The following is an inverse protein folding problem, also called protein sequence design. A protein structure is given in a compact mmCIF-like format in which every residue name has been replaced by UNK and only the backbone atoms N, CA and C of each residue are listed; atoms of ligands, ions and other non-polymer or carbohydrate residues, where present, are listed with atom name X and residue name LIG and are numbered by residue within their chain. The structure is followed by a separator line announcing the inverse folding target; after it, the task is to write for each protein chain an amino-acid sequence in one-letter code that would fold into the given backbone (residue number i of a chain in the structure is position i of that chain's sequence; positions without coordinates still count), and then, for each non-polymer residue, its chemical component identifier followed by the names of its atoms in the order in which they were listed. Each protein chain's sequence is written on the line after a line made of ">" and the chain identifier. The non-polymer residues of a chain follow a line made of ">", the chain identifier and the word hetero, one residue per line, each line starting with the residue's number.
data_IF_481300869033
#
_entry.id   IF_481300869033
#
_cell.length_a   1.000
_cell.length_b   1.000
_cell.length_c   1.000
_cell.angle_alpha   90.00
_cell.angle_beta   90.00
_cell.angle_gamma   90.00
#
_symmetry.space_group_name_H-M   'P 1'
#
loop_
_entity.id
_entity.type
_entity.pdbx_description
1 polymer ?
#
# COMPACT_ATOMS: atom_id res chain seq x y z
N UNK A 1 4.30 -24.41 -11.12
CA UNK A 1 5.03 -23.19 -9.75
C UNK A 1 4.00 -22.46 -9.61
N UNK A 2 3.06 -21.28 -10.05
CA UNK A 2 2.05 -20.52 -9.67
C UNK A 2 0.90 -21.72 -8.78
N UNK A 3 0.54 -22.28 -9.45
CA UNK A 3 -0.51 -23.34 -8.70
C UNK A 3 -0.16 -24.00 -7.88
N UNK A 4 1.25 -24.28 -7.06
CA UNK A 4 1.59 -24.50 -5.45
C UNK A 4 1.48 -23.21 -4.80
N UNK A 5 2.09 -21.87 -5.20
CA UNK A 5 1.30 -21.09 -4.83
C UNK A 5 -0.20 -20.70 -4.52
N UNK A 6 -0.83 -20.50 -5.33
CA UNK A 6 -2.86 -20.74 -5.31
C UNK A 6 -3.21 -21.89 -4.23
N UNK A 7 -2.52 -23.43 -4.09
CA UNK A 7 -2.44 -24.51 -3.17
C UNK A 7 -1.72 -23.92 -1.77
N UNK A 8 -1.24 -23.20 -1.70
CA UNK A 8 -0.29 -22.70 -0.70
C UNK A 8 -1.11 -21.05 -0.28
N UNK A 9 -1.57 -20.33 -0.97
CA UNK A 9 -2.54 -19.96 -0.16
C UNK A 9 -4.05 -20.27 0.11
N UNK A 10 -4.09 -21.33 0.00
CA UNK A 10 -5.12 -21.83 0.76
C UNK A 10 -4.75 -22.53 1.74
N UNK A 11 -3.72 -23.30 2.14
CA UNK A 11 -3.24 -23.43 3.01
C UNK A 11 -3.48 -22.31 4.33
N UNK A 12 -3.11 -21.33 4.09
CA UNK A 12 -4.28 -20.04 4.78
C UNK A 12 -5.55 -20.05 4.74
N UNK A 13 -5.68 -21.21 3.84
CA UNK A 13 -7.85 -20.75 3.94
C UNK A 13 -8.09 -22.03 4.70
N UNK A 14 -7.75 -22.92 6.04
CA UNK A 14 -8.13 -23.31 6.95
C UNK A 14 -9.44 -22.56 7.89
N UNK A 15 -10.06 -23.03 7.83
CA UNK A 15 -11.54 -22.09 8.63
C UNK A 15 -10.59 -20.99 9.88
N UNK A 16 -9.82 -21.72 10.57
CA UNK A 16 -9.23 -20.68 11.28
C UNK A 16 -8.23 -19.30 11.03
N UNK A 17 -8.07 -19.79 9.77
CA UNK A 17 -6.90 -18.33 9.03
C UNK A 17 -7.72 -17.32 8.49
N UNK A 18 -8.74 -18.21 7.62
CA UNK A 18 -10.10 -17.10 6.80
C UNK A 18 -10.20 -16.09 7.99
N UNK A 19 -10.90 -16.36 9.43
CA UNK A 19 -11.62 -15.89 11.04
C UNK A 19 -10.39 -14.66 11.05
N UNK A 20 -9.00 -14.73 10.92
CA UNK A 20 -7.85 -14.37 11.13
C UNK A 20 -7.52 -12.89 9.99
N UNK A 21 -7.70 -13.91 8.95
CA UNK A 21 -8.16 -12.50 7.75
C UNK A 21 -8.85 -11.18 7.55
N UNK A 22 -9.87 -12.15 8.53
CA UNK A 22 -11.28 -10.77 8.63
C UNK A 22 -11.09 -10.42 9.42
N UNK A 23 -10.54 -10.35 10.33
CA UNK A 23 -10.49 -10.09 11.88
C UNK A 23 -8.82 -9.06 11.51
N UNK A 24 -7.93 -9.20 10.80
CA UNK A 24 -7.11 -8.45 10.32
C UNK A 24 -7.63 -7.01 9.28
N UNK A 25 -8.48 -7.28 8.19
CA UNK A 25 -9.07 -6.79 7.91
C UNK A 25 -10.03 -5.58 8.35
N UNK A 26 -10.90 -6.40 9.37
CA UNK A 26 -11.69 -5.56 10.52
C UNK A 26 -11.03 -4.43 11.14
N UNK A 27 -9.86 -4.85 11.84
CA UNK A 27 -9.06 -4.22 12.28
C UNK A 27 -8.52 -3.10 11.94
N UNK A 28 -8.02 -3.39 10.48
CA UNK A 28 -7.21 -2.25 9.71
C UNK A 28 -8.16 -1.14 9.24
N UNK A 29 -9.85 -1.72 8.66
CA UNK A 29 -10.45 -0.77 8.52
C UNK A 29 -11.33 0.12 9.89
N UNK A 30 -11.29 -0.31 11.02
CA UNK A 30 -11.34 0.18 12.50
C UNK A 30 -10.11 1.54 12.76
N UNK A 31 -8.57 1.21 12.37
CA UNK A 31 -7.47 1.81 12.78
C UNK A 31 -7.90 3.38 11.28
N UNK A 32 -8.10 2.59 9.98
CA UNK A 32 -8.35 3.55 9.43
C UNK A 32 -9.40 4.93 9.38
N UNK A 33 -10.82 4.47 10.16
CA UNK A 33 -11.74 5.48 10.64
C UNK A 33 -11.10 6.14 11.54
N UNK A 34 -10.74 5.64 12.63
CA UNK A 34 -10.13 6.32 13.53
C UNK A 34 -9.24 7.39 13.17
N UNK A 35 -8.38 6.55 12.25
CA UNK A 35 -6.94 7.89 11.52
C UNK A 35 -7.94 9.21 10.98
N UNK A 36 -9.21 9.07 9.66
CA UNK A 36 -9.79 9.69 9.57
C UNK A 36 -11.04 10.69 10.39
N UNK A 37 -10.79 10.28 11.62
CA UNK A 37 -12.07 11.14 12.71
C UNK A 37 -11.48 11.78 13.54
N UNK A 38 -9.97 11.52 13.77
CA UNK A 38 -9.19 12.34 14.84
C UNK A 38 -7.93 13.17 14.25
N UNK A 39 -7.75 13.21 13.13
CA UNK A 39 -6.40 13.66 12.71
C UNK A 39 -5.06 13.78 13.70
N UNK A 40 -3.63 13.73 13.02
CA UNK A 40 -2.76 14.00 13.70
C UNK A 40 -2.69 14.00 15.27
N UNK A 41 -3.54 15.26 15.87
CA UNK A 41 -3.34 16.19 16.79
C UNK A 41 -4.00 15.28 18.24
N UNK A 42 -4.63 14.24 18.23
CA UNK A 42 -4.66 13.42 18.83
C UNK A 42 -4.62 11.79 19.04
N UNK A 43 -4.19 11.63 18.33
CA UNK A 43 -3.45 9.82 17.77
C UNK A 43 -2.40 9.21 18.67
N UNK A 44 -2.17 10.40 19.70
CA UNK A 44 -1.31 9.78 20.91
C UNK A 44 -2.15 8.52 21.37
N UNK A 45 -3.08 8.54 21.41
CA UNK A 45 -4.25 7.66 22.54
C UNK A 45 -4.94 6.69 21.46
N UNK A 46 -4.45 5.70 20.78
CA UNK A 46 -4.52 4.22 20.43
C UNK A 46 -5.36 2.97 21.09
N UNK A 47 -5.64 3.64 21.86
CA UNK A 47 -6.04 2.84 23.33
C UNK A 47 -7.21 2.40 23.37
N UNK A 48 -8.18 3.12 22.70
CA UNK A 48 -10.03 3.01 22.69
C UNK A 48 -10.68 2.54 21.54
N UNK A 49 -10.24 1.14 21.44
CA UNK A 49 -10.93 1.33 19.53
C UNK A 49 -11.85 -0.64 20.35
N UNK A 50 -13.09 -0.22 20.30
CA UNK A 50 -14.26 -1.10 20.79
C UNK A 50 -14.57 -1.84 19.79
N UNK A 51 -15.14 -3.03 20.37
CA UNK A 51 -15.71 -4.16 20.12
C UNK A 51 -17.19 -4.03 18.76
N UNK A 52 -17.01 -4.10 17.99
CA UNK A 52 -18.00 -4.36 16.55
C UNK A 52 -17.94 -5.87 15.55
N UNK A 53 -18.50 -6.68 15.45
CA UNK A 53 -19.17 -8.02 14.79
C UNK A 53 -19.61 -7.15 13.31
N UNK A 54 -18.83 -8.09 12.52
CA UNK A 54 -19.49 -7.70 10.72
C UNK A 54 -18.48 -8.93 10.00
N UNK A 55 -19.37 -9.64 9.51
CA UNK A 55 -19.24 -10.74 8.71
C UNK A 55 -18.31 -10.34 7.38
N UNK A 56 -17.57 -11.13 6.85
CA UNK A 56 -16.64 -10.63 5.42
C UNK A 56 -16.53 -12.15 4.53
N UNK A 57 -17.41 -12.40 3.95
CA UNK A 57 -17.23 -13.00 2.76
C UNK A 57 -16.95 -12.23 1.96
N UNK A 58 -15.60 -12.51 1.16
CA UNK A 58 -15.41 -12.40 -0.33
C UNK A 58 -14.12 -13.39 -0.91
N UNK A 59 -14.24 -14.41 -1.45
CA UNK A 59 -13.38 -15.50 -2.28
C UNK A 59 -12.71 -14.69 -3.15
N UNK A 60 -11.20 -15.15 -3.14
CA UNK A 60 -10.61 -14.34 -4.79
C UNK A 60 -11.23 -14.77 -6.08
N UNK A 61 -11.83 -13.34 -6.82
CA UNK A 61 -12.24 -12.54 -7.75
C UNK A 61 -11.78 -11.19 -7.66
N UNK A 62 -11.18 -10.56 -8.69
CA UNK A 62 -10.41 -9.34 -8.42
C UNK A 62 -11.47 -8.11 -8.37
N UNK A 63 -11.65 -7.35 -7.48
CA UNK A 63 -12.57 -6.40 -7.03
C UNK A 63 -12.51 -5.64 -8.08
N UNK A 64 -13.29 -5.08 -8.73
CA UNK A 64 -13.07 -3.22 -9.56
C UNK A 64 -12.77 -2.36 -8.90
N UNK A 65 -12.09 -1.52 -8.90
CA UNK A 65 -12.08 -0.05 -8.39
C UNK A 65 -13.21 1.00 -8.37
N UNK A 66 -13.21 1.43 -7.71
CA UNK A 66 -14.68 2.20 -6.70
C UNK A 66 -14.31 3.68 -6.83
N UNK A 67 -14.92 4.47 -7.30
CA UNK A 67 -14.89 6.20 -7.57
C UNK A 67 -16.42 6.14 -5.77
N UNK A 68 -15.16 6.38 -4.64
CA UNK A 68 -15.85 6.70 -3.58
C UNK A 68 -16.08 7.99 -2.64
N UNK A 69 -15.51 9.00 -3.22
CA UNK A 69 -15.56 10.16 -3.70
C UNK A 69 -15.76 11.43 -4.75
N UNK A 70 -16.68 11.59 -5.25
CA UNK A 70 -16.71 13.05 -6.14
C UNK A 70 -16.65 14.44 -6.02
N UNK A 71 -16.38 15.10 -6.15
CA UNK A 71 -16.50 16.36 -5.64
C UNK A 71 -15.89 17.21 -7.14
N UNK A 72 -16.43 18.64 -7.18
CA UNK A 72 -15.68 19.54 -8.36
C UNK A 72 -14.33 19.58 -8.44
N UNK A 73 -14.16 18.91 -9.36
CA UNK A 73 -12.76 18.77 -9.74
C UNK A 73 -11.64 17.82 -8.92
N UNK A 74 -12.24 16.96 -7.99
CA UNK A 74 -11.22 16.06 -7.65
C UNK A 74 -12.47 14.57 -6.95
N UNK A 75 -11.63 13.41 -7.26
CA UNK A 75 -12.12 12.33 -7.19
C UNK A 75 -11.20 11.50 -6.71
N UNK A 76 -11.73 10.12 -5.42
CA UNK A 76 -11.22 9.54 -4.72
C UNK A 76 -11.56 7.87 -5.27
N UNK A 77 -11.01 7.70 -4.99
CA UNK A 77 -10.63 6.15 -5.90
C UNK A 77 -10.24 4.85 -4.95
N UNK A 78 -11.09 4.21 -4.42
CA UNK A 78 -10.75 3.23 -3.94
C UNK A 78 -9.92 1.64 -4.83
N UNK A 79 -8.32 1.54 -4.95
CA UNK A 79 -7.72 0.95 -5.91
C UNK A 79 -7.65 -0.89 -5.04
N UNK A 80 -8.16 -1.75 -5.35
CA UNK A 80 -8.26 -2.99 -5.15
C UNK A 80 -6.67 -3.20 -5.45
N UNK A 81 -6.31 -4.52 -4.78
CA UNK A 81 -5.04 -5.09 -5.06
C UNK A 81 -4.92 -5.71 -6.38
N UNK A 82 -3.82 -5.95 -7.00
CA UNK A 82 -3.49 -6.38 -8.47
C UNK A 82 -3.80 -5.46 -9.07
N UNK A 83 -4.13 -4.13 -8.75
CA UNK A 83 -4.49 -2.83 -10.17
C UNK A 83 -3.43 -2.35 -10.01
N UNK A 84 -2.35 -1.78 -11.13
CA UNK A 84 -1.18 -1.54 -11.30
C UNK A 84 -2.33 0.18 -11.47
N UNK A 85 -1.33 1.38 -11.20
CA UNK A 85 -1.79 2.91 -11.13
C UNK A 85 -1.80 3.11 -12.19
N UNK A 86 -0.62 3.18 -13.09
CA UNK A 86 -0.50 2.99 -14.66
C UNK A 86 1.01 2.79 -14.60
N UNK A 87 0.94 2.30 -16.22
CA UNK A 87 2.45 1.96 -16.75
C UNK A 87 3.26 2.84 -17.51
N UNK A 88 2.48 4.17 -18.05
CA UNK A 88 3.56 4.79 -18.71
C UNK A 88 4.06 6.10 -18.06
N UNK A 89 5.82 5.79 -17.73
CA UNK A 89 6.71 6.80 -17.54
C UNK A 89 7.68 6.47 -18.47
N UNK A 90 7.36 7.00 -19.90
CA UNK A 90 7.91 7.30 -21.19
C UNK A 90 9.27 8.37 -20.74
N UNK A 91 9.10 9.22 -19.81
CA UNK A 91 10.33 9.98 -19.62
C UNK A 91 11.20 9.06 -19.33
N UNK A 92 10.92 8.11 -18.58
CA UNK A 92 12.23 6.91 -17.19
C UNK A 92 12.42 5.32 -18.28
N UNK A 93 11.53 5.34 -19.44
CA UNK A 93 11.82 4.04 -19.84
C UNK A 93 11.48 4.10 -21.55
N UNK A 94 10.76 4.88 -22.11
CA UNK A 94 11.35 5.08 -23.30
C UNK A 94 10.06 3.85 -24.04
N UNK A 95 9.63 3.26 -23.35
CA UNK A 95 8.88 2.16 -23.63
C UNK A 95 7.78 1.97 -22.17
N UNK A 96 6.53 1.55 -22.38
CA UNK A 96 5.60 0.68 -21.73
C UNK A 96 6.48 -0.25 -20.57
N UNK A 97 6.30 -0.07 -18.89
CA UNK A 97 7.28 -1.12 -18.82
C UNK A 97 6.51 -2.21 -18.57
N UNK A 98 5.41 -2.97 -18.92
CA UNK A 98 5.22 -4.11 -19.68
C UNK A 98 4.26 -4.33 -20.54
N UNK A 99 3.99 -5.47 -21.65
CA UNK A 99 2.76 -5.53 -22.10
C UNK A 99 1.52 -5.28 -21.31
N UNK A 100 0.37 -4.00 -22.18
CA UNK A 100 -0.60 -4.33 -21.50
C UNK A 100 -1.30 -5.51 -20.60
N UNK A 101 -0.85 -6.35 -21.34
CA UNK A 101 -1.59 -7.61 -21.23
C UNK A 101 -1.58 -8.17 -19.81
N UNK A 102 -0.51 -8.14 -19.15
CA UNK A 102 -0.25 -8.63 -17.48
C UNK A 102 -1.25 -8.06 -16.35
N UNK A 103 -1.54 -6.66 -16.46
CA UNK A 103 -2.53 -6.46 -15.17
C UNK A 103 -3.15 -5.19 -15.71
N UNK A 104 -4.36 -5.48 -14.87
CA UNK A 104 -5.48 -3.94 -14.88
C UNK A 104 -5.20 -2.66 -14.30
N UNK A 105 -5.49 -1.70 -15.43
CA UNK A 105 -4.76 -0.19 -15.08
C UNK A 105 -5.52 0.93 -14.40
N UNK A 106 -5.61 1.11 -13.58
CA UNK A 106 -6.21 2.06 -12.92
C UNK A 106 -6.73 3.38 -14.19
N UNK A 107 -5.53 3.98 -15.06
CA UNK A 107 -5.78 4.60 -15.52
C UNK A 107 -6.95 4.27 -17.27
N UNK A 108 -6.83 2.85 -17.32
CA UNK A 108 -7.94 2.55 -18.05
C UNK A 108 -9.68 2.63 -17.31
N UNK A 109 -9.38 2.33 -16.00
CA UNK A 109 -10.82 2.18 -15.42
C UNK A 109 -10.55 3.88 -15.18
N UNK A 110 -10.37 5.08 -15.58
CA UNK A 110 -10.02 6.44 -15.24
C UNK A 110 -11.08 6.35 -16.58
N UNK A 111 -10.07 6.47 -17.69
CA UNK A 111 -10.24 6.45 -19.32
C UNK A 111 -12.03 6.24 -19.66
N UNK A 112 -12.22 4.96 -18.92
CA UNK A 112 -13.47 4.42 -19.63
C UNK A 112 -14.80 4.72 -18.47
N UNK A 113 -14.36 5.87 -17.35
CA UNK A 113 -15.62 5.80 -15.74
C UNK A 113 -15.52 7.42 -16.64
N UNK A 114 -14.48 7.70 -17.14
CA UNK A 114 -14.73 9.69 -17.46
C UNK A 114 -14.91 10.28 -18.55
N UNK A 115 -15.49 10.50 -19.58
CA UNK A 115 -15.73 10.84 -21.21
C UNK A 115 -14.69 12.26 -21.46
N UNK A 116 -13.69 11.83 -22.27
CA UNK A 116 -12.86 13.16 -22.82
C UNK A 116 -13.00 14.40 -22.66
N UNK A 117 -14.24 14.81 -23.57
CA UNK A 117 -15.19 15.57 -23.59
C UNK A 117 -15.25 16.53 -22.38
N UNK A 118 -15.81 16.00 -21.41
CA UNK A 118 -15.84 16.46 -20.29
C UNK A 118 -14.58 16.89 -19.17
N UNK A 119 -13.91 15.08 -18.99
CA UNK A 119 -12.93 15.52 -18.23
C UNK A 119 -11.15 14.67 -19.33
N UNK A 120 -11.12 15.65 -19.70
CA UNK A 120 -9.68 15.55 -20.72
C UNK A 120 -8.41 15.28 -20.50
N UNK A 121 -8.58 15.57 -18.96
CA UNK A 121 -7.02 15.48 -17.54
C UNK A 121 -6.90 14.21 -17.51
N UNK A 122 -8.13 13.17 -17.22
CA UNK A 122 -8.32 11.30 -16.84
C UNK A 122 -7.70 10.88 -18.25
N UNK A 123 -7.70 11.26 -19.22
CA UNK A 123 -7.38 11.27 -20.44
C UNK A 123 -5.59 11.52 -21.17
N UNK A 124 -5.08 12.37 -20.50
CA UNK A 124 -3.54 12.87 -20.02
C UNK A 124 -2.73 12.33 -20.35
N UNK A 125 -1.71 11.55 -20.64
CA UNK A 125 -0.66 10.79 -20.26
C UNK A 125 0.29 11.57 -19.17
N UNK A 126 0.79 12.83 -19.68
CA UNK A 126 1.32 14.27 -19.56
C UNK A 126 1.44 14.35 -17.96
N UNK A 127 -0.42 14.28 -17.64
CA UNK A 127 -0.69 14.67 -16.18
C UNK A 127 -1.03 13.67 -15.65
N UNK A 128 -0.44 12.35 -16.07
CA UNK A 128 -0.73 11.04 -15.15
C UNK A 128 -2.15 10.44 -15.11
N UNK A 129 -3.27 11.14 -15.98
CA UNK A 129 -4.10 10.57 -16.09
C UNK A 129 -5.00 11.48 -14.76
N UNK A 130 -4.45 12.45 -14.60
CA UNK A 130 -5.12 13.57 -13.33
C UNK A 130 -4.69 12.89 -11.83
N UNK A 131 -4.37 11.55 -11.78
CA UNK A 131 -3.55 10.92 -10.75
C UNK A 131 -2.43 12.07 -10.03
N UNK A 132 -2.46 12.42 -8.79
CA UNK A 132 -1.19 13.41 -8.22
C UNK A 132 -0.37 11.62 -7.42
N UNK A 133 -0.93 10.86 -6.75
CA UNK A 133 0.42 9.84 -6.24
C UNK A 133 -0.08 8.24 -6.95
N UNK A 134 0.75 7.48 -6.31
CA UNK A 134 -0.12 6.01 -7.14
C UNK A 134 0.45 5.39 -5.69
N UNK A 135 -0.31 3.90 -6.04
CA UNK A 135 -0.01 2.67 -4.82
C UNK A 135 0.48 1.66 -5.40
N UNK A 136 1.41 0.94 -5.13
CA UNK A 136 2.19 -0.24 -5.42
C UNK A 136 1.10 -1.51 -5.57
N UNK A 137 1.00 -2.06 -7.22
CA UNK A 137 0.04 -2.87 -7.79
C UNK A 137 -0.71 -4.04 -6.13
N UNK A 138 0.39 -4.59 -5.82
CA UNK A 138 -0.29 -5.66 -4.72
C UNK A 138 -0.81 -4.74 -3.52
N UNK A 139 -0.53 -2.78 -3.22
CA UNK A 139 -1.02 -2.79 -2.08
C UNK A 139 -2.61 -2.01 -2.53
N UNK A 140 -3.81 -2.36 -1.70
CA UNK A 140 -5.06 -1.96 -1.89
C UNK A 140 -5.07 -0.06 -1.10
N UNK A 141 -6.12 0.71 -1.32
CA UNK A 141 -6.29 1.44 -0.68
C UNK A 141 -6.96 2.92 -1.57
N UNK A 142 -6.85 3.87 -1.15
CA UNK A 142 -7.12 5.34 -1.64
C UNK A 142 -6.34 6.13 -2.59
N UNK A 143 -6.51 6.48 -3.69
CA UNK A 143 -5.70 7.21 -4.61
C UNK A 143 -6.62 8.45 -4.99
N UNK A 144 -6.14 9.50 -4.55
CA UNK A 144 -7.13 10.73 -5.34
C UNK A 144 -6.58 11.26 -6.65
N UNK A 145 -7.20 11.89 -7.70
CA UNK A 145 -6.82 11.91 -8.89
C UNK A 145 -7.86 13.10 -8.95
N UNK A 146 -7.06 14.11 -9.95
CA UNK A 146 -8.01 15.41 -10.43
C UNK A 146 -8.66 15.18 -11.75
N UNK A 147 -10.08 15.22 -11.73
CA UNK A 147 -10.75 15.64 -12.75
C UNK A 147 -10.62 17.18 -13.69
N UNK A 148 -9.97 18.00 -13.45
CA UNK A 148 -9.55 19.16 -14.07
C UNK A 148 -7.74 19.28 -13.95
N UNK A 149 -7.66 20.21 -14.56
CA UNK A 149 -6.12 20.60 -14.78
C UNK A 149 -5.93 21.87 -13.29
N UNK A 150 -6.48 22.56 -13.28
CA UNK A 150 -6.38 23.67 -12.07
C UNK A 150 -6.73 22.33 -10.71
N UNK A 151 -7.12 21.67 -10.18
CA UNK A 151 -7.22 21.04 -9.49
C UNK A 151 -5.84 20.13 -9.30
N UNK A 152 -5.73 19.41 -10.50
CA UNK A 152 -4.23 18.51 -10.79
C UNK A 152 -2.97 19.64 -10.19
N UNK A 153 -2.83 20.68 -10.60
CA UNK A 153 -1.90 21.70 -10.17
C UNK A 153 -1.93 21.59 -8.79
N UNK A 154 -2.98 22.13 -8.42
CA UNK A 154 -3.42 22.24 -6.42
C UNK A 154 -2.94 21.54 -6.03
N UNK A 155 -3.58 20.12 -6.35
CA UNK A 155 -3.23 18.88 -5.55
C UNK A 155 -1.78 18.63 -5.77
N UNK A 156 -0.85 18.37 -6.47
CA UNK A 156 0.56 18.68 -7.00
C UNK A 156 0.86 19.64 -6.16
N UNK A 157 0.64 20.79 -5.79
CA UNK A 157 1.38 21.60 -4.82
C UNK A 157 1.16 21.41 -3.49
N UNK A 158 -0.37 20.75 -3.42
CA UNK A 158 -0.10 20.58 -1.49
C UNK A 158 0.31 18.88 -1.67
N UNK A 159 0.63 18.20 -2.95
CA UNK A 159 1.27 16.98 -2.70
C UNK A 159 2.97 17.51 -1.58
N UNK A 160 3.78 18.35 -2.67
CA UNK A 160 4.89 18.52 -2.47
C UNK A 160 5.20 19.59 -1.59
N UNK A 161 4.28 20.33 -0.79
CA UNK A 161 4.30 20.92 0.40
C UNK A 161 3.75 20.19 1.67
N UNK A 162 3.77 18.68 1.53
CA UNK A 162 3.09 18.04 2.21
C UNK A 162 1.90 18.07 3.27
N UNK A 163 0.70 18.92 2.11
CA UNK A 163 -0.54 18.97 3.10
C UNK A 163 -1.53 17.79 3.13
N UNK A 164 -0.85 16.81 1.97
CA UNK A 164 -1.72 15.46 1.80
C UNK A 164 -1.27 14.78 2.80
N UNK A 165 -1.85 14.06 3.69
CA UNK A 165 -1.76 13.23 5.07
C UNK A 165 -1.97 11.92 3.98
N UNK A 166 -0.87 10.71 3.96
CA UNK A 166 -1.40 9.55 3.68
C UNK A 166 -1.41 8.30 4.66
N UNK A 167 -2.01 7.79 4.84
CA UNK A 167 -2.13 6.61 5.87
C UNK A 167 -2.31 5.41 5.80
N UNK A 168 -2.21 4.55 6.18
CA UNK A 168 -2.45 2.82 5.73
C UNK A 168 -2.23 2.20 7.09
N UNK A 169 -2.64 1.09 6.74
CA UNK A 169 -2.58 -0.20 7.60
C UNK A 169 -1.73 -1.11 6.82
N UNK A 170 -0.57 -1.81 7.79
CA UNK A 170 0.16 -2.60 7.11
C UNK A 170 0.56 -3.79 8.00
N UNK A 171 0.41 -5.32 7.87
CA UNK A 171 0.60 -6.26 8.43
C UNK A 171 2.20 -6.03 8.56
N UNK A 172 3.01 -6.37 9.30
CA UNK A 172 4.74 -6.89 9.53
C UNK A 172 4.80 -8.28 10.30
N UNK A 173 5.74 -8.80 9.70
CA UNK A 173 6.23 -10.16 10.56
C UNK A 173 7.07 -9.02 11.93
N UNK A 174 7.69 -10.36 12.77
CA UNK A 174 7.87 -9.71 13.91
C UNK A 174 7.05 -9.35 14.75
N UNK A 175 7.35 -8.52 16.29
CA UNK A 175 7.49 -8.30 17.21
C UNK A 175 7.89 -6.56 17.23
N UNK A 176 6.49 -5.58 16.89
CA UNK A 176 7.14 -4.40 16.65
C UNK A 176 6.15 -4.06 18.29
N UNK A 177 8.09 -3.28 18.54
CA UNK A 177 7.04 -2.88 20.04
C UNK A 177 6.46 -2.03 20.00
N UNK A 178 5.22 -1.52 20.74
CA UNK A 178 4.63 -0.54 20.94
C UNK A 178 5.08 0.69 21.64
N UNK A 179 5.42 1.90 21.01
CA UNK A 179 5.69 3.05 22.23
C UNK A 179 4.89 4.42 21.51
N UNK A 180 5.04 4.53 23.27
CA UNK A 180 4.05 6.23 23.22
C UNK A 180 4.36 7.32 21.94
N UNK A 181 3.51 7.33 21.40
CA UNK A 181 3.89 8.65 20.26
C UNK A 181 4.21 7.81 18.65
N UNK A 182 4.63 6.58 18.80
CA UNK A 182 5.05 5.28 17.71
C UNK A 182 6.68 5.36 18.09
N UNK A 183 7.14 5.00 16.46
CA UNK A 183 8.74 5.13 15.68
C UNK A 183 8.75 6.18 14.52
N UNK A 184 9.39 6.94 14.49
CA UNK A 184 10.26 7.77 13.15
C UNK A 184 10.75 7.29 12.67
N UNK A 185 10.63 6.53 11.26
CA UNK A 185 11.74 6.10 10.63
C UNK A 185 12.43 6.97 9.83
N UNK A 186 13.77 7.96 9.62
CA UNK A 186 14.36 8.97 9.02
C UNK A 186 15.62 8.03 8.05
N UNK A 187 15.41 7.57 6.86
CA UNK A 187 16.09 6.50 6.13
C UNK A 187 15.79 6.75 4.85
N UNK A 188 17.00 7.18 4.08
CA UNK A 188 17.04 7.27 3.03
C UNK A 188 17.57 6.23 2.00
N UNK A 189 16.28 6.23 0.66
CA UNK A 189 15.83 4.91 -0.06
C UNK A 189 16.56 5.57 -1.55
N UNK A 190 17.18 4.73 -1.93
CA UNK A 190 17.96 4.16 -3.19
C UNK A 190 16.62 3.64 -4.12
N UNK A 191 16.33 4.19 -5.37
CA UNK A 191 15.42 3.60 -5.95
C UNK A 191 16.10 2.88 -7.06
N UNK A 192 15.75 1.96 -8.25
CA UNK A 192 16.34 1.29 -9.38
C UNK A 192 18.18 0.61 -8.44
N UNK A 193 18.55 0.46 -7.18
CA UNK A 193 19.49 -0.09 -6.49
C UNK A 193 19.80 -1.15 -6.99
N UNK A 194 19.14 -2.50 -7.34
CA UNK A 194 19.08 -3.79 -8.10
C UNK A 194 18.44 -3.72 -9.25
N UNK A 195 19.69 -4.34 -10.26
CA UNK A 195 19.17 -5.00 -11.19
C UNK A 195 18.52 -6.33 -10.88
N UNK A 196 18.21 -6.57 -9.84
CA UNK A 196 17.61 -8.28 -9.79
C UNK A 196 17.45 -9.16 -10.83
N UNK A 197 18.52 -10.10 -11.01
CA UNK A 197 18.51 -11.14 -12.11
C UNK A 197 16.55 -11.89 -11.82
N UNK A 198 15.63 -11.14 -11.09
CA UNK A 198 14.87 -11.41 -10.45
C UNK A 198 13.37 -11.26 -11.44
N UNK A 199 12.25 -12.09 -11.69
CA UNK A 199 10.89 -11.95 -12.48
C UNK A 199 10.37 -10.89 -11.37
N UNK A 200 10.65 -9.93 -10.81
CA UNK A 200 9.75 -8.99 -9.94
C UNK A 200 10.79 -7.74 -9.74
N UNK A 201 11.40 -7.87 -10.97
CA UNK A 201 11.83 -6.35 -11.04
C UNK A 201 13.10 -5.34 -10.62
N UNK A 202 12.62 -4.35 -10.58
CA UNK A 202 13.99 -3.04 -9.75
C UNK A 202 13.41 -2.87 -8.12
N UNK A 203 14.64 -3.25 -7.15
CA UNK A 203 14.35 -3.39 -5.86
C UNK A 203 14.97 -1.77 -5.39
N UNK A 204 14.32 -1.23 -4.07
CA UNK A 204 14.39 -0.62 -3.64
C UNK A 204 15.29 -0.93 -2.22
N UNK A 205 16.57 0.20 -1.83
CA UNK A 205 17.07 -0.17 -0.38
C UNK A 205 17.20 1.52 0.16
N UNK A 206 17.09 1.11 1.66
CA UNK A 206 17.62 2.07 2.43
C UNK A 206 19.60 1.65 2.02
N UNK A 207 20.05 3.34 1.55
CA UNK A 207 21.30 3.61 1.26
C UNK A 207 21.52 5.16 1.72
N UNK A 208 22.32 5.40 1.92
CA UNK A 208 22.88 7.04 2.33
C UNK A 208 23.04 7.75 1.00
N UNK A 209 23.47 7.10 -0.46
CA UNK A 209 23.04 7.70 -2.01
C UNK A 209 21.43 8.15 -1.66
N UNK A 210 20.95 7.46 -1.65
CA UNK A 210 19.44 7.31 -1.67
C UNK A 210 18.76 8.91 -1.43
N UNK A 211 17.29 9.09 -1.99
CA UNK A 211 16.37 10.13 -1.82
C UNK A 211 16.31 9.99 -0.01
N UNK A 212 15.70 10.84 0.90
CA UNK A 212 15.16 11.10 1.96
C UNK A 212 13.55 10.55 1.70
N UNK A 213 13.62 9.92 3.00
CA UNK A 213 12.22 9.22 2.88
C UNK A 213 11.54 9.59 4.57
N UNK A 214 10.86 9.11 4.86
CA UNK A 214 10.01 9.78 6.18
C UNK A 214 8.76 8.63 6.23
N UNK A 215 9.08 8.01 7.31
CA UNK A 215 7.68 7.02 7.34
C UNK A 215 7.53 7.08 9.19
N UNK A 216 6.33 7.14 9.46
CA UNK A 216 5.81 7.00 11.28
C UNK A 216 4.95 5.52 11.17
N UNK A 217 5.04 4.94 12.19
CA UNK A 217 4.60 3.70 12.45
C UNK A 217 4.40 3.30 13.62
N UNK A 218 3.04 2.82 14.14
CA UNK A 218 2.62 2.47 15.12
C UNK A 218 2.46 1.24 15.55
N UNK A 219 2.13 0.06 16.28
CA UNK A 219 1.94 -0.62 16.67
C UNK A 219 0.51 -0.77 17.32
N UNK A 220 -0.51 -1.36 16.43
CA UNK A 220 -1.66 -1.51 17.05
C UNK A 220 -2.37 -2.80 17.76
N UNK A 221 -1.90 -3.87 17.13
CA UNK A 221 -2.53 -5.41 17.21
C UNK A 221 -1.26 -5.88 17.00
N UNK A 222 -0.93 -7.46 17.87
CA UNK A 222 -0.10 -7.92 17.85
C UNK A 222 -0.67 -9.31 17.77
N UNK A 223 -0.64 -10.35 16.77
CA UNK A 223 -1.26 -11.99 16.83
C UNK A 223 -0.07 -13.45 16.38
N UNK A 224 0.05 -14.26 17.22
CA UNK A 224 0.43 -15.05 16.75
C UNK A 224 -0.59 -16.37 15.91
N UNK A 225 0.12 -16.67 15.17
CA UNK A 225 -0.27 -17.58 14.50
C UNK A 225 -0.58 -19.24 14.88
N UNK A 226 0.55 -19.58 15.97
CA UNK A 226 0.73 -20.81 16.20
C UNK A 226 1.61 -21.11 17.05
N UNK A 227 1.83 -22.16 17.88
CA UNK A 227 2.83 -22.46 19.22
C UNK A 227 3.76 -22.36 18.35
N UNK A 228 4.50 -21.50 18.64
CA UNK A 228 6.39 -21.57 17.91
C UNK A 228 6.63 -20.62 16.65
N UNK A 229 5.92 -20.16 16.08
CA UNK A 229 5.45 -19.24 15.17
C UNK A 229 6.08 -17.74 15.49
N UNK A 230 6.59 -17.15 14.76
CA UNK A 230 6.76 -15.48 14.81
C UNK A 230 5.59 -14.76 15.12
N UNK A 231 5.42 -14.06 16.05
CA UNK A 231 4.14 -12.77 16.14
C UNK A 231 4.08 -12.36 14.82
N UNK A 232 2.93 -11.54 14.83
CA UNK A 232 2.67 -10.67 13.45
C UNK A 232 2.65 -9.18 14.21
N UNK A 233 2.55 -8.15 13.97
CA UNK A 233 2.19 -6.89 14.16
C UNK A 233 1.55 -6.12 13.25
N UNK A 234 -0.04 -5.56 13.21
CA UNK A 234 -0.49 -4.30 12.88
C UNK A 234 -0.19 -3.48 12.76
N UNK A 235 0.16 -2.59 11.96
CA UNK A 235 0.99 -1.27 12.21
C UNK A 235 -0.42 -0.16 11.43
N UNK A 236 -0.33 0.73 12.39
CA UNK A 236 -1.01 1.81 11.51
C UNK A 236 0.37 2.93 11.03
N UNK A 237 0.61 3.32 9.87
CA UNK A 237 1.69 4.26 9.10
C UNK A 237 1.11 5.31 8.22
N UNK A 238 2.03 5.90 8.39
CA UNK A 238 1.51 7.36 7.84
C UNK A 238 2.99 7.76 7.42
N UNK A 239 2.77 8.08 5.84
CA UNK A 239 4.28 8.81 5.14
C UNK A 239 4.24 10.15 5.01
N UNK A 240 5.30 10.79 5.29
CA UNK A 240 5.66 12.29 4.61
C UNK A 240 5.99 12.12 3.13
N UNK A 241 7.01 11.53 2.38
CA UNK A 241 7.65 11.43 1.15
C UNK A 241 6.79 9.90 0.78
N UNK A 242 6.40 9.88 -0.52
CA UNK A 242 6.10 8.72 -1.17
C UNK A 242 7.39 8.39 -2.08
N UNK A 243 8.42 7.82 -1.80
CA UNK A 243 9.44 7.21 -2.54
C UNK A 243 8.95 5.76 -3.12
N UNK A 244 9.43 5.23 -3.95
CA UNK A 244 9.30 3.79 -4.77
C UNK A 244 9.12 2.73 -3.35
N UNK A 245 8.20 1.76 -3.18
CA UNK A 245 8.24 0.79 -1.93
C UNK A 245 8.88 0.96 -0.56
N UNK A 246 8.48 2.38 -0.19
CA UNK A 246 8.93 2.94 0.75
C UNK A 246 8.46 2.67 2.38
N UNK A 247 7.42 1.94 2.49
CA UNK A 247 6.86 1.53 3.60
C UNK A 247 7.53 -0.06 3.68
N UNK A 248 7.18 -0.53 2.49
CA UNK A 248 7.79 -1.85 2.60
C UNK A 248 9.57 -1.87 2.39
N UNK A 249 10.32 -1.11 2.01
CA UNK A 249 11.97 -1.16 2.09
C UNK A 249 11.75 -0.24 3.65
N UNK A 250 11.38 0.20 4.55
CA UNK A 250 11.59 1.00 5.87
C UNK A 250 11.30 -0.32 6.85
N UNK A 251 10.02 -1.40 6.57
CA UNK A 251 9.60 -1.92 7.29
C UNK A 251 10.44 -3.21 7.49
N UNK A 252 11.29 -3.25 6.42
CA UNK A 252 12.45 -4.45 6.04
C UNK A 252 13.85 -4.01 6.38
N UNK A 253 14.00 -2.80 6.57
CA UNK A 253 14.64 -2.42 7.14
C UNK A 253 14.89 -1.96 8.57
N UNK A 254 13.96 -2.07 9.25
CA UNK A 254 13.62 -2.71 10.65
C UNK A 254 13.92 -3.83 11.02
N UNK A 255 13.95 -4.77 10.40
CA UNK A 255 13.63 -6.25 10.68
C UNK A 255 12.52 -6.56 10.44
N UNK A 256 11.10 -5.90 9.99
CA UNK A 256 10.09 -5.77 10.56
C UNK A 256 9.02 -6.49 9.03
N UNK A 257 9.32 -6.77 8.04
CA UNK A 257 8.93 -6.62 6.72
C UNK A 257 7.56 -7.15 6.56
N UNK A 258 6.84 -6.42 5.27
CA UNK A 258 5.44 -6.38 4.79
C UNK A 258 4.97 -7.94 5.28
N UNK A 259 4.22 -8.63 5.40
CA UNK A 259 3.87 -9.86 5.11
C UNK A 259 3.23 -10.44 3.75
N UNK A 260 3.37 -11.50 3.04
CA UNK A 260 3.23 -11.48 2.02
C UNK A 260 4.30 -10.81 0.77
N UNK A 261 5.44 -10.51 1.29
CA UNK A 261 5.80 -8.88 0.44
C UNK A 261 7.14 -10.33 -0.61
N UNK A 262 7.05 -10.67 -1.41
CA UNK A 262 7.85 -12.00 -2.39
C UNK A 262 9.10 -10.77 -2.91
N UNK A 263 8.98 -10.15 -2.47
CA UNK A 263 9.75 -8.69 -3.18
C UNK A 263 11.10 -8.43 -2.18
N UNK A 264 10.67 -8.17 -0.90
CA UNK A 264 11.55 -7.93 0.10
C UNK A 264 11.57 -9.09 1.16
N UNK A 265 11.01 -10.12 0.96
CA UNK A 265 10.84 -11.36 2.16
C UNK A 265 11.51 -12.84 1.48
N UNK A 266 12.93 -12.57 1.78
CA UNK A 266 13.30 -14.17 1.05
C UNK A 266 12.62 -15.45 0.88
N UNK A 267 12.12 -16.59 -0.10
CA UNK A 267 10.86 -17.55 0.14
C UNK A 267 11.35 -18.36 1.77
N UNK A 268 12.51 -18.63 1.95
CA UNK A 268 12.03 -19.52 2.56
C UNK A 268 11.58 -19.07 4.47
N UNK A 269 12.19 -17.71 4.48
CA UNK A 269 11.16 -16.69 5.51
C UNK A 269 9.77 -16.74 5.51
N UNK A 270 9.14 -16.61 3.92
CA UNK A 270 7.65 -16.38 3.59
C UNK A 270 6.77 -17.63 3.90
N UNK A 271 8.05 -18.96 3.92
CA UNK A 271 7.88 -20.33 4.05
C UNK A 271 7.48 -20.84 5.53
N UNK A 272 8.70 -20.42 6.87
CA UNK A 272 8.76 -20.59 8.15
C UNK A 272 8.09 -20.23 9.14
N UNK A 273 7.42 -19.14 8.60
CA UNK A 273 7.10 -17.82 9.65
C UNK A 273 8.12 -17.31 10.71
N UNK A 274 9.25 -17.68 10.50
CA UNK A 274 10.43 -17.55 11.29
C UNK A 274 11.61 -17.18 10.72
N UNK A 275 12.11 -15.90 11.63
CA UNK A 275 13.15 -15.29 11.55
C UNK A 275 14.01 -14.67 10.54
N UNK A 276 14.21 -13.59 10.57
CA UNK A 276 14.91 -12.84 10.44
C UNK A 276 15.89 -12.44 11.19
N UNK A 277 17.30 -12.86 11.39
CA UNK A 277 18.22 -13.06 11.99
C UNK A 277 18.60 -11.52 12.23
#
# INVERSE_FOLDING_TARGET
>A
QELNNAARALGYCSGARRDLLAEIRRASLSIGRTMDAGGYAETADLRNVVDITADVRTPLGYEAPEVVLSVPGIIVIFKPAGWETDVYDVEKYGTPITPVARYYLLSTFMAASFPKEEFPICHSVAHGFGFVHRLDQMSSGLIVAATTFTCHYLMQWQMCSYAIQRQYVVLSHGFVQPMPGGLRIHARILEGAVRARSTYGERCRVDRRGKPAQTYISAAAHQRLGAGEEPLSLLAVAIVTGRQHQIRVHLQHLGHPTVYDGRYVEQEALLRGASLA
#
